data_IF_671050098115
#
_entry.id   IF_671050098115
#
_cell.length_a   1.000
_cell.length_b   1.000
_cell.length_c   1.000
_cell.angle_alpha   90.00
_cell.angle_beta   90.00
_cell.angle_gamma   90.00
#
_symmetry.space_group_name_H-M   'P 1'
#
loop_
_entity.id
_entity.type
_entity.pdbx_description
1 polymer ?
#
# COMPACT_ATOMS: atom_id res chain seq x y z
N UNK A 1 10.59 -14.33 -10.03
CA UNK A 1 9.74 -13.89 -10.98
C UNK A 1 9.95 -12.02 -11.02
N UNK A 2 9.65 -11.30 -12.22
CA UNK A 2 9.45 -9.67 -12.05
C UNK A 2 8.32 -9.15 -11.68
N UNK A 3 8.82 -8.60 -10.10
CA UNK A 3 7.99 -7.45 -9.70
C UNK A 3 7.31 -6.26 -10.49
N UNK A 4 5.81 -6.44 -10.87
CA UNK A 4 5.35 -5.08 -11.29
C UNK A 4 5.75 -3.84 -10.98
N UNK A 5 5.52 -3.66 -9.33
CA UNK A 5 5.65 -2.36 -8.85
C UNK A 5 6.99 -2.86 -8.14
N UNK A 6 7.71 -1.44 -7.77
CA UNK A 6 8.87 -1.19 -6.66
C UNK A 6 8.16 -1.31 -5.25
N UNK A 7 7.14 -0.38 -4.99
CA UNK A 7 6.40 -0.29 -3.77
C UNK A 7 4.82 -0.11 -4.16
N UNK A 8 4.08 -1.02 -3.21
CA UNK A 8 2.47 -0.84 -3.19
C UNK A 8 2.52 -0.11 -1.43
N UNK A 9 1.97 1.06 -1.56
CA UNK A 9 1.36 1.46 -0.69
C UNK A 9 0.10 1.16 -0.19
N UNK A 10 0.06 0.53 1.00
CA UNK A 10 -1.23 0.52 1.40
C UNK A 10 -1.87 0.80 2.54
N UNK A 11 -3.14 1.19 2.40
CA UNK A 11 -4.31 2.14 3.57
C UNK A 11 -3.72 3.29 2.58
N UNK A 12 -3.48 3.21 1.70
CA UNK A 12 -3.46 5.11 1.24
C UNK A 12 -4.43 5.53 1.32
N UNK A 13 -5.59 5.95 1.66
CA UNK A 13 -6.99 6.23 1.86
C UNK A 13 -7.02 7.29 3.28
N UNK A 14 -6.07 6.44 4.33
CA UNK A 14 -6.29 7.54 5.30
C UNK A 14 -5.01 8.94 5.50
N UNK A 15 -4.89 9.71 6.35
CA UNK A 15 -4.37 10.56 6.54
C UNK A 15 -3.31 10.56 6.04
N UNK A 16 -2.49 9.77 7.41
CA UNK A 16 -1.15 9.17 6.31
C UNK A 16 -0.50 8.62 5.04
N UNK A 17 -1.38 7.74 5.05
CA UNK A 17 -1.09 7.27 3.30
C UNK A 17 -1.50 8.46 2.31
N UNK A 18 -2.59 9.60 2.49
CA UNK A 18 -2.76 10.28 1.71
C UNK A 18 -1.22 11.58 1.57
N UNK A 19 -0.96 11.83 2.74
CA UNK A 19 0.47 12.37 2.98
C UNK A 19 1.90 11.79 2.11
N UNK A 20 1.42 10.32 2.15
CA UNK A 20 2.55 9.63 1.30
C UNK A 20 2.69 9.33 -0.25
N UNK A 21 0.97 9.47 -0.43
CA UNK A 21 1.12 9.21 -2.00
C UNK A 21 1.24 10.60 -2.33
N UNK A 22 1.43 11.83 -1.64
CA UNK A 22 1.63 13.47 -2.31
C UNK A 22 3.08 13.43 -2.04
N UNK A 23 3.75 12.82 -1.59
CA UNK A 23 5.12 12.93 -1.30
C UNK A 23 5.63 12.05 -2.64
N UNK A 24 5.10 10.90 -2.72
CA UNK A 24 5.69 10.00 -3.66
C UNK A 24 5.32 10.54 -5.38
N UNK A 25 4.35 11.45 -5.19
CA UNK A 25 4.47 12.18 -6.63
C UNK A 25 5.02 13.30 -6.93
N UNK A 26 4.75 13.93 -5.70
CA UNK A 26 5.73 15.27 -6.38
C UNK A 26 7.23 14.99 -6.17
N UNK A 27 7.46 14.09 -5.01
CA UNK A 27 9.60 13.84 -4.91
C UNK A 27 9.74 12.53 -5.99
N UNK A 28 8.95 11.85 -6.13
CA UNK A 28 9.48 10.37 -7.00
C UNK A 28 8.57 10.07 -8.49
N UNK A 29 8.91 11.14 -9.52
CA UNK A 29 7.72 11.04 -10.18
C UNK A 29 7.80 9.88 -11.10
N UNK A 30 9.13 9.61 -11.03
CA UNK A 30 9.93 8.10 -11.90
C UNK A 30 9.55 6.40 -11.11
N UNK A 31 9.48 6.94 -9.82
CA UNK A 31 8.83 5.41 -9.09
C UNK A 31 7.56 4.91 -9.49
N UNK A 32 8.09 3.35 -9.53
CA UNK A 32 6.84 2.77 -10.53
C UNK A 32 6.44 2.23 -9.10
N UNK A 33 5.28 2.66 -8.75
CA UNK A 33 4.06 2.23 -7.63
C UNK A 33 3.04 2.01 -7.54
N UNK A 34 2.44 1.47 -6.68
CA UNK A 34 0.55 1.75 -6.85
C UNK A 34 0.04 1.46 -5.63
N UNK A 35 -1.23 2.68 -4.83
CA UNK A 35 -1.71 2.46 -4.54
C UNK A 35 -2.70 1.56 -4.13
N UNK A 36 -2.42 0.99 -2.87
CA UNK A 36 -3.95 -0.46 -2.53
C UNK A 36 -4.62 -0.02 -1.14
N UNK A 37 -5.39 -0.64 -0.73
CA UNK A 37 -6.72 -0.50 0.15
C UNK A 37 -7.70 -1.23 -0.11
N UNK A 38 -8.62 -1.34 1.01
CA UNK A 38 -9.77 -2.26 0.85
C UNK A 38 -11.32 -1.39 0.02
N UNK A 39 -11.07 0.25 -0.44
CA UNK A 39 -12.38 0.70 -1.00
C UNK A 39 -11.58 1.58 -2.14
N UNK A 40 -12.59 0.52 -3.26
CA UNK A 40 -11.73 1.36 -4.37
C UNK A 40 -12.46 2.44 -4.78
N UNK A 41 -13.35 2.72 -3.69
CA UNK A 41 -14.02 3.96 -4.78
C UNK A 41 -13.30 5.42 -3.57
N UNK A 42 -12.76 5.39 -2.60
CA UNK A 42 -11.74 5.73 -2.12
C UNK A 42 -10.41 6.20 -2.47
N UNK A 43 -10.45 5.02 -2.87
CA UNK A 43 -8.84 4.80 -3.63
C UNK A 43 -8.90 5.92 -4.90
N UNK A 44 -9.74 5.60 -5.69
CA UNK A 44 -9.95 6.48 -7.26
C UNK A 44 -10.18 7.85 -6.55
N UNK A 45 -11.05 8.15 -5.51
CA UNK A 45 -10.86 9.61 -4.70
C UNK A 45 -9.59 10.25 -4.55
N UNK A 46 -8.62 9.34 -3.94
CA UNK A 46 -7.57 10.00 -3.79
C UNK A 46 -6.56 10.05 -5.32
N UNK A 47 -6.67 9.62 -6.26
CA UNK A 47 -6.28 9.25 -7.22
C UNK A 47 -6.33 10.74 -7.96
N UNK A 48 -7.62 10.97 -7.90
CA UNK A 48 -7.99 11.70 -8.93
C UNK A 48 -7.62 13.49 -7.79
N UNK A 49 -8.11 13.26 -6.44
CA UNK A 49 -7.16 14.70 -5.69
C UNK A 49 -5.90 14.71 -5.91
N UNK A 50 -4.83 13.92 -6.50
CA UNK A 50 -3.65 14.62 -5.98
C UNK A 50 -2.82 14.03 -7.31
N UNK A 51 -4.10 13.77 -8.47
CA UNK A 51 -3.87 13.77 -9.95
C UNK A 51 -2.54 12.77 -10.09
N UNK A 52 -2.49 11.41 -9.49
CA UNK A 52 -1.81 10.37 -9.16
C UNK A 52 -2.12 9.89 -10.43
N UNK A 53 -0.93 9.00 -11.27
CA UNK A 53 -1.07 8.37 -12.38
C UNK A 53 0.10 6.88 -11.74
N UNK A 54 -0.60 6.55 -10.97
CA UNK A 54 -0.11 5.39 -10.61
C UNK A 54 -1.63 4.07 -10.22
N UNK A 55 -1.47 2.94 -10.59
CA UNK A 55 -2.56 1.89 -10.84
C UNK A 55 -3.28 1.89 -8.98
N UNK A 56 -4.72 1.54 -9.10
CA UNK A 56 -5.17 1.21 -7.34
C UNK A 56 -5.24 0.00 -7.84
N UNK A 57 -4.93 -0.89 -6.11
CA UNK A 57 -5.38 -1.96 -5.85
C UNK A 57 -6.16 -2.03 -5.05
N UNK A 58 -7.05 -2.82 -5.13
CA UNK A 58 -8.00 -3.56 -3.40
C UNK A 58 -7.57 -4.97 -2.96
N UNK A 59 -7.39 -4.65 -1.52
CA UNK A 59 -7.00 -5.72 -1.16
C UNK A 59 -7.86 -5.84 -0.18
N UNK A 60 -8.80 -6.58 1.04
CA UNK A 60 -9.01 -5.86 2.47
C UNK A 60 -7.69 -6.70 3.16
N UNK A 61 -7.53 -6.01 4.15
CA UNK A 61 -6.96 -6.47 5.39
C UNK A 61 -7.18 -7.77 6.24
N UNK A 62 -8.55 -8.06 5.78
CA UNK A 62 -8.99 -9.83 6.69
C UNK A 62 -8.35 -10.26 5.63
N UNK A 63 -8.26 -10.24 4.60
CA UNK A 63 -8.17 -11.53 3.67
C UNK A 63 -6.65 -12.04 2.94
N UNK A 64 -6.21 -12.87 3.29
CA UNK A 64 -5.16 -13.71 3.54
C UNK A 64 -4.46 -13.08 1.76
N UNK A 65 -5.78 -14.26 1.57
CA UNK A 65 -5.91 -14.56 -0.24
C UNK A 65 -5.30 -13.34 -1.06
N UNK A 66 -5.61 -12.27 -0.33
CA UNK A 66 -5.96 -10.65 -1.36
C UNK A 66 -4.48 -10.69 -1.06
N UNK A 67 -4.06 -10.63 0.19
CA UNK A 67 -2.85 -10.05 0.49
C UNK A 67 -1.18 -10.90 -0.42
N UNK A 68 -1.71 -11.93 -0.31
CA UNK A 68 -0.50 -12.86 -1.19
C UNK A 68 -0.81 -12.26 -2.45
N UNK A 69 -1.53 -11.77 -3.24
CA UNK A 69 -1.40 -11.55 -4.37
C UNK A 69 -1.04 -10.08 -4.55
N UNK A 70 -1.37 -9.22 -3.24
CA UNK A 70 -1.02 -7.97 -3.64
C UNK A 70 0.77 -8.13 -3.53
N UNK A 71 1.17 -8.77 -2.28
CA UNK A 71 2.47 -8.76 -1.94
C UNK A 71 3.63 -9.42 -3.17
N UNK A 72 2.77 -9.99 -3.84
CA UNK A 72 3.26 -11.32 -4.57
C UNK A 72 3.79 -10.24 -5.75
N UNK A 73 3.55 -8.95 -6.10
CA UNK A 73 3.46 -7.62 -7.22
C UNK A 73 4.60 -6.68 -6.97
N UNK A 74 4.91 -6.63 -5.96
CA UNK A 74 6.11 -5.81 -5.74
C UNK A 74 6.98 -6.08 -4.49
N UNK A 75 8.05 -5.30 -4.81
CA UNK A 75 9.68 -5.49 -3.62
C UNK A 75 8.90 -5.07 -2.66
N UNK A 76 8.18 -3.96 -2.00
CA UNK A 76 8.14 -3.65 -0.85
C UNK A 76 6.77 -3.43 -0.65
N UNK A 77 5.89 -3.70 0.50
CA UNK A 77 4.54 -2.94 1.04
C UNK A 77 5.06 -2.07 1.85
N UNK A 78 4.27 -0.69 1.69
CA UNK A 78 4.19 0.13 2.70
C UNK A 78 3.46 0.56 3.47
N UNK A 79 3.07 0.18 4.59
CA UNK A 79 1.78 0.24 5.23
C UNK A 79 1.40 1.13 6.12
N UNK A 80 0.15 2.20 5.81
CA UNK A 80 -0.08 3.21 6.62
C UNK A 80 -1.43 2.63 7.25
N UNK A 81 -1.98 1.95 7.25
CA UNK A 81 -3.40 1.57 7.57
C UNK A 81 -3.65 1.40 8.81
N UNK A 82 -2.80 1.97 9.80
CA UNK A 82 -2.98 2.28 11.33
C UNK A 82 -2.48 0.82 11.59
N UNK A 83 -3.01 1.24 13.44
CA UNK A 83 -2.00 0.21 14.19
C UNK A 83 -3.21 -0.81 14.69
N UNK A 84 -3.74 -1.61 13.89
CA UNK A 84 -4.42 -2.56 14.23
C UNK A 84 -3.85 -3.56 13.97
N UNK A 85 -3.04 -4.33 14.70
CA UNK A 85 -2.48 -5.56 15.01
C UNK A 85 -3.10 -6.42 13.77
N UNK A 86 -3.50 -6.72 13.95
CA UNK A 86 -5.10 -8.05 13.07
C UNK A 86 -4.30 -8.14 11.52
N UNK A 87 -4.25 -6.92 11.21
CA UNK A 87 -3.92 -6.33 9.91
C UNK A 87 -2.98 -6.72 9.54
N UNK A 88 -1.87 -5.96 10.58
CA UNK A 88 -0.61 -6.09 10.46
C UNK A 88 0.20 -7.22 10.17
N UNK A 89 -0.64 -8.29 11.20
CA UNK A 89 -0.11 -9.91 11.06
C UNK A 89 -0.38 -10.17 10.30
N UNK A 90 -1.06 -10.58 8.72
CA UNK A 90 -1.79 -10.69 7.89
C UNK A 90 -1.17 -10.63 6.54
N UNK A 91 -0.85 -8.92 6.82
CA UNK A 91 0.18 -8.40 6.67
C UNK A 91 1.56 -8.92 6.10
N UNK A 92 2.08 -8.82 7.30
CA UNK A 92 3.44 -9.60 7.59
C UNK A 92 2.90 -10.59 6.69
N UNK A 93 2.92 -11.82 7.10
CA UNK A 93 2.47 -13.05 6.60
C UNK A 93 2.52 -13.53 5.55
N UNK A 94 1.86 -12.28 4.64
CA UNK A 94 1.76 -12.72 2.66
C UNK A 94 3.06 -11.84 2.54
N UNK A 95 3.64 -11.10 2.86
CA UNK A 95 4.82 -10.26 2.90
C UNK A 95 5.78 -11.82 2.97
N UNK A 96 6.07 -12.15 4.11
CA UNK A 96 7.45 -13.07 3.81
C UNK A 96 6.75 -14.38 3.20
N UNK A 97 5.86 -15.01 2.75
CA UNK A 97 5.67 -16.08 1.98
C UNK A 97 5.96 -15.62 0.45
N UNK A 98 6.01 -14.29 0.36
CA UNK A 98 6.06 -13.89 -1.43
C UNK A 98 7.96 -13.29 -1.24
N UNK A 99 8.13 -13.49 -0.17
CA UNK A 99 10.16 -12.75 -0.05
C UNK A 99 9.67 -11.18 -0.15
N UNK A 100 8.94 -10.43 0.03
CA UNK A 100 8.39 -9.32 -0.29
C UNK A 100 9.15 -8.71 0.98
N UNK A 101 9.59 -7.38 1.44
CA UNK A 101 9.98 -6.69 2.14
C UNK A 101 8.56 -5.93 2.69
N UNK A 102 8.88 -5.75 4.09
CA UNK A 102 7.43 -4.50 4.86
C UNK A 102 8.13 -3.86 5.78
N UNK A 103 7.41 -2.53 5.31
CA UNK A 103 7.32 -1.65 6.61
C UNK A 103 6.75 -0.77 6.56
N UNK A 104 6.60 -0.40 7.97
CA UNK A 104 5.27 0.09 8.53
C UNK A 104 5.22 1.54 9.03
N UNK A 105 3.88 2.45 8.83
CA UNK A 105 4.44 3.81 9.16
C UNK A 105 2.90 4.12 9.48
N UNK A 106 3.31 4.04 11.38
CA UNK A 106 1.85 3.87 11.75
C UNK A 106 1.63 5.17 12.39
N UNK A 107 2.23 6.29 12.09
CA UNK A 107 2.08 7.57 12.34
C UNK A 107 1.61 7.94 13.73
N UNK A 108 1.72 7.34 14.17
CA UNK A 108 1.80 7.09 15.87
C UNK A 108 2.92 7.70 16.83
N UNK A 109 2.82 8.46 17.25
CA UNK A 109 3.64 8.92 17.57
C UNK A 109 3.81 9.44 19.21
N UNK A 110 3.66 8.97 19.30
CA UNK A 110 3.33 9.92 20.85
C UNK A 110 4.69 10.45 21.20
#
# INVERSE_FOLDING_TARGET
MENKYEIILYGGTGFTGQLCAKYFSENYPELNWAIAGRNKKKLDEIKEKFNLKVDTLVADGDNLEALRVLAGQTKVILSTAGPFARYSDLMVQACVEQGTHYTDITGENH
#
